data_IF_128525631552
#
_entry.id   IF_128525631552
#
_cell.length_a   1.000
_cell.length_b   1.000
_cell.length_c   1.000
_cell.angle_alpha   90.00
_cell.angle_beta   90.00
_cell.angle_gamma   90.00
#
_symmetry.space_group_name_H-M   'P 1'
#
loop_
_entity.id
_entity.type
_entity.pdbx_description
1 polymer ?
#
# COMPACT_ATOMS: atom_id res chain seq x y z
N UNK A 1 -11.68 -21.40 17.75
CA UNK A 1 -11.70 -21.34 15.91
C UNK A 1 -12.19 -22.76 15.25
N UNK A 2 -12.67 -22.97 14.78
CA UNK A 2 -13.21 -24.03 13.63
C UNK A 2 -12.12 -24.18 12.71
N UNK A 3 -11.37 -25.44 13.09
CA UNK A 3 -10.88 -25.89 12.25
C UNK A 3 -11.01 -26.09 10.61
N UNK A 4 -10.57 -25.48 9.20
CA UNK A 4 -11.14 -25.39 8.18
C UNK A 4 -10.45 -26.81 7.81
N UNK A 5 -11.42 -27.95 7.23
CA UNK A 5 -10.86 -28.98 7.08
C UNK A 5 -10.20 -28.92 5.26
N UNK A 6 -9.07 -29.69 5.88
CA UNK A 6 -8.24 -29.53 3.57
C UNK A 6 -9.17 -30.30 2.95
N UNK A 7 -8.90 -29.69 1.94
CA UNK A 7 -10.28 -29.98 0.21
C UNK A 7 -9.44 -30.88 0.06
N UNK A 8 -11.15 -31.83 -0.37
CA UNK A 8 -10.41 -33.16 -1.21
C UNK A 8 -10.14 -33.26 -2.66
N UNK A 9 -10.23 -32.31 -2.95
CA UNK A 9 -9.77 -32.31 -4.55
C UNK A 9 -8.35 -31.08 -4.58
N UNK A 10 -8.27 -31.95 -5.16
CA UNK A 10 -6.54 -30.24 -5.78
C UNK A 10 -7.13 -29.65 -7.24
N UNK A 11 -7.01 -28.46 -6.77
CA UNK A 11 -6.97 -27.87 -8.56
C UNK A 11 -6.05 -28.04 -9.53
N UNK A 12 -6.98 -28.21 -10.80
CA UNK A 12 -6.40 -28.50 -11.82
C UNK A 12 -5.18 -27.73 -11.99
N UNK A 13 -4.61 -26.69 -11.73
CA UNK A 13 -3.36 -26.08 -12.13
C UNK A 13 -3.33 -25.57 -10.73
N UNK A 14 -2.50 -25.72 -9.64
CA UNK A 14 -2.37 -24.90 -8.49
C UNK A 14 -1.11 -23.83 -8.07
N UNK A 15 -0.93 -23.31 -9.57
CA UNK A 15 0.43 -22.30 -9.52
C UNK A 15 -0.62 -20.96 -9.25
N UNK A 16 -1.04 -20.54 -7.86
CA UNK A 16 -1.58 -18.97 -7.59
C UNK A 16 -0.29 -18.10 -6.85
N UNK A 17 0.69 -18.56 -7.67
CA UNK A 17 1.86 -17.34 -7.62
C UNK A 17 1.37 -15.71 -7.71
N UNK A 18 1.55 -14.86 -7.67
CA UNK A 18 1.32 -13.40 -7.62
C UNK A 18 2.56 -13.25 -8.54
N UNK A 19 3.54 -13.73 -8.49
CA UNK A 19 5.01 -13.53 -9.42
C UNK A 19 4.44 -13.64 -10.81
N UNK A 20 5.75 -13.96 -12.05
CA UNK A 20 5.11 -14.17 -13.30
C UNK A 20 3.87 -14.72 -14.11
N UNK A 21 3.21 -14.01 -14.40
CA UNK A 21 1.65 -14.95 -14.26
C UNK A 21 1.47 -15.49 -16.07
N UNK A 22 1.15 -16.66 -16.18
CA UNK A 22 0.74 -16.72 -17.94
C UNK A 22 0.18 -15.64 -18.25
N UNK A 23 0.26 -15.19 -19.71
CA UNK A 23 -0.42 -14.54 -20.37
C UNK A 23 -1.86 -14.69 -20.60
N UNK A 24 -2.75 -14.10 -20.54
CA UNK A 24 -4.34 -14.44 -21.00
C UNK A 24 -4.31 -15.41 -22.35
N UNK A 25 -5.32 -16.35 -22.82
CA UNK A 25 -5.85 -16.82 -23.80
C UNK A 25 -5.59 -15.91 -24.89
N UNK A 26 -4.80 -16.41 -26.00
CA UNK A 26 -4.98 -15.04 -27.42
C UNK A 26 -4.15 -14.43 -26.99
N UNK A 27 -3.45 -13.83 -25.96
CA UNK A 27 -2.57 -12.48 -26.04
C UNK A 27 -1.13 -13.04 -26.96
N UNK A 28 -0.77 -12.20 -27.71
CA UNK A 28 0.19 -12.25 -29.04
C UNK A 28 1.23 -10.51 -28.98
N UNK A 29 2.23 -10.26 -29.18
CA UNK A 29 3.12 -9.32 -29.49
C UNK A 29 2.21 -8.05 -30.49
N UNK A 30 0.99 -8.23 -30.51
CA UNK A 30 0.43 -7.55 -31.37
C UNK A 30 -0.23 -6.33 -30.80
N UNK A 31 -1.02 -7.45 -29.19
CA UNK A 31 -1.04 -6.32 -27.78
C UNK A 31 -0.56 -5.43 -27.96
N UNK A 32 0.55 -5.17 -28.11
CA UNK A 32 1.75 -4.00 -27.60
C UNK A 32 2.26 -2.98 -29.24
N UNK A 33 1.37 -3.29 -30.43
CA UNK A 33 1.46 -2.36 -31.27
C UNK A 33 1.41 -1.08 -31.38
N UNK A 34 0.36 -0.71 -30.74
CA UNK A 34 0.01 1.00 -29.70
C UNK A 34 0.91 1.10 -28.57
N UNK A 35 1.57 0.66 -28.65
CA UNK A 35 2.76 0.92 -27.41
C UNK A 35 3.32 2.08 -27.76
N UNK A 36 3.61 3.45 -26.97
CA UNK A 36 4.36 4.25 -26.94
C UNK A 36 6.03 3.93 -26.73
N UNK A 37 6.46 3.03 -27.90
CA UNK A 37 7.80 3.14 -27.59
C UNK A 37 8.96 3.86 -28.18
N UNK A 38 10.15 4.38 -27.44
CA UNK A 38 11.18 5.14 -28.26
C UNK A 38 10.63 6.61 -28.41
N UNK A 39 10.09 6.72 -27.64
CA UNK A 39 9.61 8.78 -27.24
C UNK A 39 9.97 8.95 -25.66
N UNK A 40 10.36 10.47 -25.63
CA UNK A 40 11.42 10.56 -24.25
C UNK A 40 9.82 10.51 -23.90
N UNK A 41 9.53 10.75 -22.07
CA UNK A 41 8.64 10.65 -21.21
C UNK A 41 8.24 12.60 -21.05
N UNK A 42 8.75 13.08 -21.69
CA UNK A 42 8.40 14.66 -21.68
C UNK A 42 7.68 14.96 -23.22
N UNK A 43 7.60 14.34 -23.84
CA UNK A 43 7.24 14.21 -25.00
C UNK A 43 5.42 14.55 -24.96
N UNK A 44 4.83 15.39 -25.70
CA UNK A 44 3.47 15.37 -25.78
C UNK A 44 2.79 14.10 -24.99
N UNK A 45 3.19 12.97 -26.10
CA UNK A 45 2.34 11.75 -25.75
C UNK A 45 2.71 10.91 -24.82
N UNK A 46 4.34 10.93 -24.35
CA UNK A 46 4.46 10.70 -22.83
C UNK A 46 3.79 11.13 -21.75
N UNK A 47 3.55 12.69 -21.94
CA UNK A 47 3.15 13.32 -20.90
C UNK A 47 1.34 13.11 -20.89
N UNK A 48 0.38 12.99 -22.02
CA UNK A 48 -0.79 12.72 -22.00
C UNK A 48 -0.88 11.16 -21.23
N UNK A 49 0.23 10.03 -21.49
CA UNK A 49 0.28 8.75 -21.23
C UNK A 49 0.25 8.96 -19.43
N UNK A 50 1.02 9.86 -18.91
CA UNK A 50 1.27 9.89 -17.71
C UNK A 50 0.33 10.71 -17.01
N UNK A 51 -0.87 11.46 -18.01
CA UNK A 51 -1.87 12.20 -17.32
C UNK A 51 -2.84 11.00 -17.50
N UNK A 52 -2.79 10.75 -18.22
CA UNK A 52 -3.99 9.46 -18.20
C UNK A 52 -3.53 8.30 -17.23
N UNK A 53 -2.38 8.08 -16.83
CA UNK A 53 -2.42 7.08 -15.66
C UNK A 53 -3.21 7.72 -14.43
N UNK A 54 -2.62 8.85 -14.06
CA UNK A 54 -3.10 9.77 -12.68
C UNK A 54 -4.83 9.69 -13.18
N UNK A 55 -5.87 10.42 -13.77
CA UNK A 55 -6.90 10.66 -14.17
C UNK A 55 -7.62 9.29 -14.01
N UNK A 56 -7.27 7.75 -14.87
CA UNK A 56 -7.48 7.09 -14.39
C UNK A 56 -7.59 6.30 -13.26
N UNK A 57 -6.41 6.61 -12.34
CA UNK A 57 -6.19 6.11 -10.91
C UNK A 57 -7.05 7.10 -9.95
N UNK A 58 -7.27 8.37 -10.10
CA UNK A 58 -8.63 9.14 -9.88
C UNK A 58 -9.99 8.44 -9.83
N UNK A 59 -10.42 8.34 -10.98
CA UNK A 59 -11.91 7.84 -11.08
C UNK A 59 -11.90 6.18 -10.53
N UNK A 60 -11.05 5.32 -10.74
CA UNK A 60 -10.78 4.61 -10.63
C UNK A 60 -11.13 3.50 -8.46
N UNK A 61 -10.46 4.77 -7.94
CA UNK A 61 -10.48 4.49 -6.69
C UNK A 61 -11.12 5.69 -6.28
N UNK A 62 -12.00 6.97 -7.10
CA UNK A 62 -12.82 7.05 -6.03
C UNK A 62 -12.29 8.27 -5.27
N UNK A 63 -11.05 8.86 -5.62
CA UNK A 63 -10.15 9.96 -4.98
C UNK A 63 -11.15 11.07 -4.63
N UNK A 64 -10.95 11.49 -3.61
CA UNK A 64 -11.38 13.15 -3.46
C UNK A 64 -10.72 14.11 -4.46
N UNK A 65 -11.39 15.29 -4.48
CA UNK A 65 -10.63 16.18 -5.48
C UNK A 65 -9.75 16.79 -4.87
N UNK A 66 -9.03 16.77 -3.17
CA UNK A 66 -7.69 17.67 -2.92
C UNK A 66 -7.06 16.80 -2.94
N UNK A 67 -7.26 14.99 -2.92
CA UNK A 67 -6.05 14.45 -3.27
C UNK A 67 -4.71 14.95 -4.01
N UNK A 68 -3.91 14.68 -4.05
CA UNK A 68 -3.16 14.93 -5.18
C UNK A 68 -2.00 13.54 -5.20
N UNK A 69 -2.01 12.97 -6.45
CA UNK A 69 -1.82 11.75 -7.08
C UNK A 69 -0.28 11.99 -7.55
N UNK A 70 0.85 11.61 -7.65
CA UNK A 70 2.21 11.33 -8.12
C UNK A 70 2.95 10.09 -8.17
N UNK A 71 3.83 9.72 -9.45
CA UNK A 71 4.06 9.32 -10.07
C UNK A 71 5.22 9.42 -9.08
N UNK A 72 6.18 8.01 -8.59
CA UNK A 72 7.67 8.12 -7.94
C UNK A 72 8.18 7.17 -8.24
N UNK A 73 9.72 7.17 -8.54
CA UNK A 73 10.45 5.78 -8.37
C UNK A 73 10.68 5.16 -7.52
N UNK A 74 11.00 3.48 -8.21
CA UNK A 74 11.81 2.28 -6.92
C UNK A 74 10.43 1.63 -6.22
N UNK A 75 9.31 1.43 -7.10
CA UNK A 75 8.33 0.97 -6.47
C UNK A 75 7.33 1.54 -5.37
N UNK A 76 6.97 0.80 -4.76
CA UNK A 76 5.97 1.33 -3.66
C UNK A 76 6.87 1.19 -2.47
N UNK A 77 8.19 1.00 -2.18
CA UNK A 77 9.17 0.93 -1.28
C UNK A 77 9.49 1.97 -1.45
N UNK A 78 10.03 2.66 -2.50
CA UNK A 78 10.17 4.07 -2.99
C UNK A 78 9.03 5.10 -2.50
N UNK A 79 7.71 4.84 -2.67
CA UNK A 79 7.30 5.86 -2.50
C UNK A 79 6.92 5.70 -0.55
N UNK A 80 6.83 4.40 -0.23
CA UNK A 80 6.92 4.45 1.47
C UNK A 80 7.79 4.86 2.33
N UNK A 81 9.01 4.76 1.62
CA UNK A 81 10.55 5.58 2.22
C UNK A 81 10.41 6.82 1.87
N UNK A 82 9.74 7.33 0.74
CA UNK A 82 9.70 9.17 0.62
C UNK A 82 9.10 9.75 1.54
N UNK A 83 7.44 9.21 1.64
CA UNK A 83 6.60 9.77 2.76
C UNK A 83 7.38 9.48 4.09
N UNK A 84 7.87 8.30 4.57
CA UNK A 84 8.56 8.66 5.78
C UNK A 84 9.98 9.23 6.42
N UNK A 85 10.61 9.54 5.01
CA UNK A 85 11.79 10.35 4.92
C UNK A 85 11.14 12.12 5.00
N UNK A 86 10.10 12.43 4.20
CA UNK A 86 9.79 13.73 3.86
C UNK A 86 8.51 14.27 5.73
N UNK A 87 7.84 13.33 5.70
CA UNK A 87 6.88 13.80 6.62
C UNK A 87 7.30 13.33 8.26
N UNK A 88 8.05 12.29 8.27
CA UNK A 88 7.95 12.04 9.96
C UNK A 88 8.83 12.92 10.70
N UNK A 89 8.81 12.81 11.72
CA UNK A 89 10.21 13.37 12.76
C UNK A 89 9.73 14.39 13.60
N UNK A 90 8.29 15.03 13.00
CA UNK A 90 7.99 16.47 13.93
C UNK A 90 6.73 15.79 15.25
N UNK A 91 6.21 14.89 15.04
CA UNK A 91 5.31 14.18 15.95
C UNK A 91 6.12 12.81 16.39
N UNK A 92 6.07 12.13 17.56
CA UNK A 92 5.92 10.94 17.93
C UNK A 92 5.52 9.85 16.81
N UNK A 93 6.40 8.70 16.65
CA UNK A 93 5.15 7.93 15.54
C UNK A 93 5.40 6.74 15.88
N UNK A 94 4.06 6.10 15.44
CA UNK A 94 3.93 4.84 15.59
C UNK A 94 3.73 3.29 14.62
N UNK A 95 4.74 2.44 13.87
CA UNK A 95 4.34 1.76 13.11
C UNK A 95 3.70 0.71 13.82
N UNK A 96 2.82 0.33 12.67
CA UNK A 96 2.22 -0.91 13.29
C UNK A 96 2.49 -2.26 12.17
N UNK A 97 2.81 -3.29 12.61
CA UNK A 97 3.50 -4.41 11.57
C UNK A 97 2.87 -5.75 12.11
N UNK A 98 2.72 -6.53 11.14
CA UNK A 98 2.22 -8.07 11.59
C UNK A 98 2.70 -9.21 10.37
N UNK A 99 3.47 -8.63 9.84
CA UNK A 99 4.00 -9.32 8.38
C UNK A 99 4.96 -8.85 7.80
N UNK A 100 5.35 -9.47 6.84
CA UNK A 100 7.24 -9.49 6.32
C UNK A 100 7.42 -7.55 5.57
N UNK A 101 6.54 -7.31 4.97
CA UNK A 101 6.47 -5.73 3.91
C UNK A 101 6.57 -4.75 5.50
N UNK A 102 5.34 -5.10 6.40
CA UNK A 102 5.37 -4.21 7.52
C UNK A 102 6.78 -4.25 8.78
N UNK A 103 7.10 -4.85 8.19
CA UNK A 103 8.10 -5.49 9.28
C UNK A 103 9.32 -4.70 8.44
N UNK A 104 9.76 -4.51 7.35
CA UNK A 104 10.76 -3.29 6.39
C UNK A 104 10.41 -2.01 7.09
N UNK A 105 8.94 -1.64 7.11
CA UNK A 105 8.81 -0.30 7.57
C UNK A 105 9.37 0.08 9.01
N UNK A 106 9.36 -0.59 10.35
CA UNK A 106 9.49 -0.97 10.92
C UNK A 106 11.09 -0.78 11.30
N UNK A 107 12.03 -1.49 10.19
CA UNK A 107 13.23 -1.32 10.08
C UNK A 107 13.92 0.02 10.20
N UNK A 108 13.28 0.43 9.00
CA UNK A 108 13.24 1.94 8.71
C UNK A 108 13.33 2.91 9.40
N UNK A 109 11.72 2.36 10.22
CA UNK A 109 11.82 3.32 11.34
C UNK A 109 12.69 3.39 12.40
N UNK A 110 13.42 2.13 12.57
CA UNK A 110 14.00 1.83 13.91
C UNK A 110 15.35 1.69 13.72
N UNK A 111 16.17 1.63 12.50
CA UNK A 111 17.06 1.73 11.83
C UNK A 111 18.03 2.61 11.10
N UNK A 112 16.84 3.41 10.04
CA UNK A 112 17.28 4.04 9.52
C UNK A 112 17.10 6.08 9.35
N UNK A 113 15.49 5.99 10.18
CA UNK A 113 15.20 7.27 10.42
C UNK A 113 15.70 7.55 11.98
N UNK A 114 16.42 9.22 12.47
CA UNK A 114 16.31 9.49 13.91
C UNK A 114 15.62 10.02 14.59
N UNK A 115 14.11 9.19 14.37
CA UNK A 115 13.11 9.22 15.25
C UNK A 115 13.44 8.87 16.80
N UNK A 116 12.72 10.33 17.77
CA UNK A 116 13.19 10.36 19.24
C UNK A 116 12.32 9.89 20.01
N UNK A 117 11.03 9.80 19.39
CA UNK A 117 10.02 9.36 19.83
C UNK A 117 8.85 8.09 18.89
N UNK A 118 9.29 6.71 18.66
CA UNK A 118 8.88 5.96 18.24
C UNK A 118 8.30 4.46 19.05
N UNK A 119 7.18 4.41 18.69
CA UNK A 119 6.42 3.15 19.30
C UNK A 119 6.05 2.43 17.96
N UNK A 120 6.66 0.81 18.47
CA UNK A 120 6.30 -0.35 17.48
C UNK A 120 4.74 -1.45 17.95
N UNK A 121 3.74 -1.14 16.90
CA UNK A 121 2.77 -2.14 17.39
C UNK A 121 2.50 -3.33 16.38
N UNK A 122 2.97 -4.26 17.35
CA UNK A 122 3.38 -5.43 16.64
C UNK A 122 2.70 -6.39 16.94
N UNK A 123 2.41 -7.48 15.94
CA UNK A 123 1.90 -9.05 16.32
C UNK A 123 2.36 -10.07 15.69
N UNK A 124 2.31 -11.30 15.73
CA UNK A 124 2.70 -12.85 14.49
C UNK A 124 1.86 -12.38 13.55
N UNK A 125 2.77 -13.75 12.60
CA UNK A 125 1.85 -14.20 11.35
C UNK A 125 0.39 -14.37 11.91
N UNK A 126 -0.29 -14.01 11.10
CA UNK A 126 -1.95 -14.24 11.50
C UNK A 126 -2.98 -13.63 12.88
N UNK A 127 -2.19 -12.47 13.26
CA UNK A 127 -2.68 -11.80 13.82
C UNK A 127 -2.44 -10.63 13.40
N UNK A 128 -3.61 -9.75 14.15
CA UNK A 128 -3.42 -7.98 14.04
C UNK A 128 -3.10 -7.29 15.51
N UNK A 129 -2.06 -6.77 15.59
CA UNK A 129 -2.16 -5.65 16.83
C UNK A 129 -3.23 -4.98 17.35
N UNK A 130 -2.67 -4.84 18.67
CA UNK A 130 -4.22 -3.77 19.01
C UNK A 130 -3.75 -2.57 18.49
N UNK A 131 -4.37 -2.09 17.23
CA UNK A 131 -4.52 -0.85 16.36
C UNK A 131 -5.37 0.16 17.65
N UNK A 132 -5.90 -0.65 18.30
CA UNK A 132 -6.55 0.96 19.55
C UNK A 132 -5.83 1.31 20.38
N UNK A 133 -4.44 1.24 20.32
CA UNK A 133 -3.43 1.62 21.12
C UNK A 133 -2.71 3.29 20.30
N UNK A 134 -3.32 3.25 19.18
CA UNK A 134 -3.40 5.02 18.20
C UNK A 134 -4.02 5.81 18.74
N UNK A 135 -3.68 6.83 18.90
CA UNK A 135 -4.41 7.87 19.70
C UNK A 135 -5.21 9.14 18.89
N UNK A 136 -4.02 9.31 17.61
CA UNK A 136 -4.30 10.29 16.68
C UNK A 136 -3.57 11.42 16.89
N UNK A 137 -2.61 11.51 17.77
CA UNK A 137 -1.96 12.47 18.27
C UNK A 137 -0.16 12.14 17.62
N UNK A 138 -0.23 11.24 17.48
CA UNK A 138 1.27 10.87 16.65
C UNK A 138 1.00 10.38 15.25
N UNK A 139 2.17 10.62 14.39
CA UNK A 139 2.03 9.89 13.03
C UNK A 139 2.14 8.24 13.02
N UNK A 140 1.23 7.91 12.08
CA UNK A 140 1.10 6.30 12.33
C UNK A 140 1.53 5.73 10.93
N UNK A 141 2.35 5.23 10.77
CA UNK A 141 3.03 3.94 9.32
C UNK A 141 1.95 2.57 9.44
N UNK A 142 1.45 2.40 8.51
CA UNK A 142 1.03 0.80 8.20
C UNK A 142 0.29 -0.04 7.41
N UNK A 143 0.45 -1.29 6.95
CA UNK A 143 0.04 -1.91 5.65
C UNK A 143 -2.02 -1.82 5.99
N UNK A 144 -2.37 -1.35 4.85
CA UNK A 144 -3.84 -1.87 4.80
C UNK A 144 -3.73 -3.62 4.75
N UNK A 145 -3.12 -4.05 4.40
CA UNK A 145 -3.49 -5.69 4.04
C UNK A 145 -1.45 -6.23 4.19
N UNK A 146 -1.94 -7.59 5.59
CA UNK A 146 -0.66 -8.13 5.60
C UNK A 146 -0.49 -9.49 4.58
N UNK A 147 0.05 -8.88 3.09
CA UNK A 147 0.19 -9.63 1.60
C UNK A 147 0.87 -11.11 2.62
N UNK A 148 1.81 -11.08 3.03
CA UNK A 148 2.44 -11.88 3.49
C UNK A 148 1.69 -13.28 4.34
N UNK A 149 0.81 -12.22 5.81
CA UNK A 149 -0.11 -13.25 6.41
C UNK A 149 -1.29 -13.52 6.09
N UNK A 150 -1.54 -12.86 4.98
CA UNK A 150 -3.24 -12.99 5.08
C UNK A 150 -4.13 -12.40 6.11
N UNK A 151 -3.59 -11.49 6.66
CA UNK A 151 -4.88 -10.45 7.78
C UNK A 151 -4.85 -8.87 7.57
N UNK A 152 -5.77 -8.67 7.16
CA UNK A 152 -6.07 -7.09 6.95
C UNK A 152 -6.69 -6.65 7.42
N UNK A 153 -5.96 -4.91 7.70
CA UNK A 153 -7.40 -4.21 8.91
C UNK A 153 -8.80 -4.48 8.22
N UNK A 154 -9.28 -4.84 9.22
CA UNK A 154 -10.82 -5.11 9.23
C UNK A 154 -11.85 -3.84 9.24
N UNK A 155 -11.65 -2.89 10.00
CA UNK A 155 -12.41 -1.29 9.90
C UNK A 155 -11.05 -0.25 9.77
N UNK A 156 -11.49 0.96 10.04
CA UNK A 156 -10.54 1.93 9.75
C UNK A 156 -10.66 2.85 11.20
N UNK A 157 -11.71 2.11 12.45
CA UNK A 157 -12.76 3.24 13.67
C UNK A 157 -11.31 3.09 14.31
N UNK A 158 -10.47 3.09 14.20
CA UNK A 158 -9.14 3.45 15.41
C UNK A 158 -8.17 4.48 15.31
N UNK A 159 -8.75 5.12 13.44
CA UNK A 159 -8.21 6.31 13.68
C UNK A 159 -9.10 7.00 13.85
N UNK A 160 -9.01 8.44 14.96
CA UNK A 160 -10.14 9.40 14.74
C UNK A 160 -10.21 10.29 13.58
N UNK A 161 -11.09 11.05 14.05
CA UNK A 161 -11.52 12.17 12.51
C UNK A 161 -10.38 13.06 13.05
N UNK A 162 -10.55 13.29 14.57
CA UNK A 162 -10.16 15.01 15.48
C UNK A 162 -8.31 15.00 15.07
N UNK A 163 -7.79 13.58 14.22
CA UNK A 163 -6.33 13.07 14.73
C UNK A 163 -5.49 14.19 14.45
N UNK A 164 -4.48 14.81 14.93
CA UNK A 164 -3.37 15.72 14.43
C UNK A 164 -2.29 15.17 14.22
N UNK A 165 -1.96 13.92 14.20
CA UNK A 165 -1.02 12.81 13.23
C UNK A 165 -1.01 12.72 12.25
N UNK A 166 -0.52 12.27 11.34
CA UNK A 166 -0.85 11.96 9.63
C UNK A 166 -0.63 10.42 9.78
N UNK A 167 -1.65 9.77 8.66
CA UNK A 167 -1.58 8.18 8.34
C UNK A 167 -1.14 8.28 7.29
N UNK A 168 0.33 7.12 7.17
CA UNK A 168 0.53 6.67 5.98
C UNK A 168 0.57 5.29 5.82
N UNK A 169 -0.48 4.84 4.78
CA UNK A 169 -1.17 3.68 4.83
C UNK A 169 0.03 3.17 3.28
N UNK A 170 0.74 2.09 3.53
CA UNK A 170 0.67 1.17 2.27
C UNK A 170 -0.26 0.55 1.84
N UNK A 171 -0.98 0.38 0.64
CA UNK A 171 -1.96 -0.17 0.28
C UNK A 171 -1.70 -1.20 -1.07
N UNK A 172 -0.57 -1.24 -1.40
CA UNK A 172 0.21 -2.07 -2.48
C UNK A 172 -0.98 -3.18 -3.25
N UNK A 173 -1.54 -4.07 -1.98
CA UNK A 173 -2.36 -5.26 -2.28
C UNK A 173 -3.65 -5.44 -1.67
N UNK A 174 -3.88 -3.80 -1.60
CA UNK A 174 -5.15 -3.73 -1.08
C UNK A 174 -6.05 -2.39 -2.39
N UNK A 175 -5.75 -1.57 -2.54
CA UNK A 175 -6.08 -0.43 -2.68
C UNK A 175 -7.12 -0.71 -4.24
N UNK A 176 -6.57 -1.69 -5.08
CA UNK A 176 -7.50 -1.88 -5.84
C UNK A 176 -8.62 -3.03 -6.11
N UNK A 177 -8.66 -3.59 -4.49
CA UNK A 177 -9.34 -4.62 -4.26
C UNK A 177 -10.49 -4.71 -2.70
N UNK A 178 -10.16 -3.43 -2.10
CA UNK A 178 -10.61 -3.39 -1.06
C UNK A 178 -11.34 -1.45 -0.94
N UNK A 179 -12.11 -1.69 -0.41
CA UNK A 179 -12.16 0.02 -0.10
C UNK A 179 -12.06 0.52 0.96
N UNK A 180 -11.06 1.93 0.54
CA UNK A 180 -10.21 2.75 1.41
C UNK A 180 -10.71 3.79 2.23
N UNK A 181 -10.84 4.41 3.42
CA UNK A 181 -11.56 5.46 3.83
C UNK A 181 -10.81 6.72 3.66
N UNK A 182 -11.20 7.27 2.32
CA UNK A 182 -9.96 7.98 2.10
C UNK A 182 -9.99 9.45 3.18
N UNK A 183 -10.68 9.57 3.79
CA UNK A 183 -10.95 10.53 4.44
C UNK A 183 -10.43 10.57 6.14
N UNK A 184 -9.74 9.19 6.24
CA UNK A 184 -8.50 9.14 7.52
C UNK A 184 -7.39 8.52 6.88
N UNK A 185 -7.07 8.96 5.84
CA UNK A 185 -5.76 7.89 5.02
C UNK A 185 -5.04 9.54 4.52
N UNK A 186 -4.21 10.08 4.85
CA UNK A 186 -3.35 11.48 4.64
C UNK A 186 -2.43 10.74 3.33
N UNK A 187 -1.45 9.67 3.33
CA UNK A 187 -0.68 9.39 2.46
C UNK A 187 -1.30 7.98 1.98
N UNK A 188 -1.65 7.36 0.88
CA UNK A 188 -1.79 6.13 0.31
C UNK A 188 -0.64 5.67 -0.62
N UNK A 189 -0.29 4.21 -0.15
CA UNK A 189 1.31 4.44 -1.84
C UNK A 189 0.76 2.96 -1.72
N UNK A 190 1.15 2.79 -3.38
CA UNK A 190 0.62 1.59 -4.01
C UNK A 190 1.76 1.64 -5.35
N UNK A 191 1.84 0.24 -5.83
CA UNK A 191 2.63 -0.03 -6.98
C UNK A 191 1.63 -1.35 -7.95
#
# INVERSE_FOLDING_TARGET
MTKIAKPAARPVDPRFSAGPTRKRPGWSLDALSGAALGRSHRSALGKAKLKELIDLSREILGLPDDYHIGIVPASDTGAVEMAMWSLLGERGVDVAAWENFGQAWVTDADKQLPLKDLRLLTADYGELPDLNQYSGDRDLVFTANGTTSGVKVADYSFIPDDREGLTICDATSAVFAQDLPWDKLDVVTYS
#
